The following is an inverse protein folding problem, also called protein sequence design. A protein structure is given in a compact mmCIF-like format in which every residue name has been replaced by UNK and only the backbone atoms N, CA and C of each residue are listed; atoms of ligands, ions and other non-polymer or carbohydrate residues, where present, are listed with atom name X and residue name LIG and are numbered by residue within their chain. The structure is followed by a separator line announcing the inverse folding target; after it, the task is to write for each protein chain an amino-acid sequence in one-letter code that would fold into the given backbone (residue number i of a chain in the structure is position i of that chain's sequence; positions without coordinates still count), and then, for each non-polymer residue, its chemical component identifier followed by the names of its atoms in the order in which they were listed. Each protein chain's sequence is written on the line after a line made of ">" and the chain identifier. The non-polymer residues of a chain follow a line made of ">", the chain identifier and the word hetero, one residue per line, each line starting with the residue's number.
data_IF_200875315949
#
_entry.id   IF_200875315949
#
_cell.length_a   1.000
_cell.length_b   1.000
_cell.length_c   1.000
_cell.angle_alpha   90.00
_cell.angle_beta   90.00
_cell.angle_gamma   90.00
#
_symmetry.space_group_name_H-M   'P 1'
#
loop_
_entity.id
_entity.type
_entity.pdbx_description
1 polymer ?
#
# COMPACT_ATOMS: atom_id res chain seq x y z
N UNK A 1 -5.78 -62.34 -33.52
CA UNK A 1 -6.42 -61.42 -32.99
C UNK A 1 -5.37 -60.44 -31.82
N UNK A 2 -5.15 -59.48 -32.83
CA UNK A 2 -4.20 -58.78 -32.20
C UNK A 2 -4.58 -57.81 -31.35
N UNK A 3 -4.66 -57.71 -30.12
CA UNK A 3 -5.43 -56.49 -29.07
C UNK A 3 -4.62 -55.42 -29.37
N UNK A 4 -4.79 -54.02 -30.06
CA UNK A 4 -3.96 -53.34 -29.85
C UNK A 4 -4.95 -52.40 -28.78
N UNK A 5 -3.73 -52.39 -27.94
CA UNK A 5 -3.20 -51.81 -26.27
C UNK A 5 -3.59 -50.10 -27.06
N UNK A 6 -4.62 -48.95 -26.50
CA UNK A 6 -4.73 -47.48 -26.60
C UNK A 6 -3.36 -47.15 -25.89
N UNK A 7 -2.47 -46.92 -26.40
CA UNK A 7 -1.37 -45.73 -25.54
C UNK A 7 -2.30 -44.33 -25.59
N UNK A 8 -2.15 -44.06 -23.66
CA UNK A 8 -3.06 -43.50 -23.43
C UNK A 8 -1.50 -41.96 -23.38
N UNK A 9 -1.91 -41.30 -24.36
CA UNK A 9 -1.66 -39.97 -24.19
C UNK A 9 -1.18 -39.22 -22.98
N UNK A 10 -0.35 -39.31 -22.20
CA UNK A 10 -0.12 -38.93 -20.79
C UNK A 10 0.08 -37.19 -21.45
N UNK A 11 -1.13 -36.43 -20.64
CA UNK A 11 -0.95 -34.83 -21.41
C UNK A 11 0.17 -34.18 -20.36
N UNK A 12 0.83 -33.34 -20.85
CA UNK A 12 2.69 -33.20 -20.47
C UNK A 12 2.35 -32.79 -19.21
N UNK A 13 2.63 -32.87 -18.64
CA UNK A 13 2.54 -32.01 -17.08
C UNK A 13 3.20 -30.97 -17.13
N UNK A 14 2.58 -30.06 -16.63
CA UNK A 14 2.27 -28.18 -16.13
C UNK A 14 4.22 -27.72 -15.55
N UNK A 15 5.00 -26.85 -15.87
CA UNK A 15 6.04 -26.69 -15.60
C UNK A 15 5.71 -25.85 -14.26
N UNK A 16 5.98 -25.78 -13.12
CA UNK A 16 5.78 -25.03 -12.11
C UNK A 16 5.57 -23.45 -12.13
N UNK A 17 6.28 -23.20 -13.08
CA UNK A 17 6.22 -21.92 -13.36
C UNK A 17 4.79 -21.52 -14.64
N UNK A 18 4.78 -22.74 -15.29
CA UNK A 18 3.20 -22.65 -16.04
C UNK A 18 2.38 -22.34 -14.70
N UNK A 19 2.06 -23.18 -13.81
CA UNK A 19 1.38 -23.36 -13.10
C UNK A 19 1.27 -22.21 -12.07
N UNK A 20 2.08 -21.69 -11.54
CA UNK A 20 2.20 -20.07 -10.91
C UNK A 20 1.76 -19.12 -11.47
N UNK A 21 1.89 -19.13 -13.38
CA UNK A 21 1.46 -17.94 -13.50
C UNK A 21 -0.17 -17.79 -13.55
N UNK A 22 -0.53 -19.02 -14.07
CA UNK A 22 -1.68 -19.07 -14.40
C UNK A 22 -2.59 -18.78 -12.80
N UNK A 23 -1.76 -19.15 -11.67
CA UNK A 23 -2.33 -18.92 -10.28
C UNK A 23 -2.41 -17.64 -10.08
N UNK A 24 -1.40 -16.75 -10.60
CA UNK A 24 -1.11 -14.96 -10.59
C UNK A 24 -2.16 -14.88 -11.37
N UNK A 25 -1.88 -14.71 -12.75
CA UNK A 25 -3.23 -13.88 -13.41
C UNK A 25 -4.62 -14.38 -13.14
N UNK A 26 -4.89 -15.76 -12.36
CA UNK A 26 -6.70 -15.81 -11.42
C UNK A 26 -7.00 -14.87 -10.86
N UNK A 27 -5.61 -14.47 -10.03
CA UNK A 27 -6.08 -13.81 -8.56
C UNK A 27 -5.92 -12.12 -9.23
N UNK A 28 -5.43 -11.84 -10.21
CA UNK A 28 -4.94 -10.58 -10.64
C UNK A 28 -6.38 -10.38 -11.65
N UNK A 29 -7.21 -11.48 -12.14
CA UNK A 29 -8.46 -11.33 -12.71
C UNK A 29 -9.62 -11.13 -11.50
N UNK A 30 -9.50 -12.30 -10.18
CA UNK A 30 -9.62 -11.83 -8.73
C UNK A 30 -9.68 -10.14 -8.50
N UNK A 31 -8.64 -9.66 -8.42
CA UNK A 31 -8.45 -8.20 -8.08
C UNK A 31 -9.08 -7.27 -8.72
N UNK A 32 -8.84 -7.19 -10.47
CA UNK A 32 -10.38 -6.83 -10.95
C UNK A 32 -11.01 -6.67 -11.01
N UNK A 33 -11.79 -7.96 -10.82
CA UNK A 33 -13.35 -8.34 -10.33
C UNK A 33 -14.21 -7.52 -9.15
N UNK A 34 -12.94 -7.47 -8.50
CA UNK A 34 -13.56 -7.04 -6.81
C UNK A 34 -13.92 -5.38 -7.24
N UNK A 35 -12.47 -4.42 -7.74
CA UNK A 35 -12.38 -3.25 -8.14
C UNK A 35 -13.90 -2.92 -8.92
N UNK A 36 -14.11 -4.11 -10.16
CA UNK A 36 -15.51 -3.79 -10.68
C UNK A 36 -16.43 -3.54 -9.83
N UNK A 37 -16.76 -4.31 -9.23
CA UNK A 37 -17.97 -4.71 -7.96
C UNK A 37 -17.94 -3.72 -6.49
N UNK A 38 -16.90 -2.42 -6.71
CA UNK A 38 -16.99 -1.51 -5.71
C UNK A 38 -16.53 -1.93 -4.36
N UNK A 39 -15.96 -2.88 -4.37
CA UNK A 39 -15.68 -3.50 -2.73
C UNK A 39 -14.04 -2.90 -2.66
N UNK A 40 -14.12 -2.62 -1.23
CA UNK A 40 -12.71 -2.48 -0.74
C UNK A 40 -11.71 -3.85 -0.75
N UNK A 41 -10.19 -3.90 -1.11
CA UNK A 41 -10.02 -4.88 -1.01
C UNK A 41 -8.29 -5.18 -0.69
N UNK A 42 -7.93 -6.52 0.19
CA UNK A 42 -6.10 -6.15 0.52
C UNK A 42 -5.81 -7.35 -0.22
N UNK A 43 -5.02 -7.29 -1.18
CA UNK A 43 -3.74 -8.02 -1.51
C UNK A 43 -2.77 -8.68 -0.76
N UNK A 44 -2.59 -9.39 0.21
CA UNK A 44 -1.71 -9.95 1.15
C UNK A 44 -1.19 -10.70 0.50
N UNK A 45 0.46 -10.68 -0.18
CA UNK A 45 1.00 -11.04 -0.98
C UNK A 45 2.62 -11.16 -0.48
N UNK A 46 3.46 -12.42 -0.36
CA UNK A 46 4.32 -12.44 0.63
C UNK A 46 5.43 -12.38 -0.44
N UNK A 47 6.72 -12.49 -0.07
CA UNK A 47 7.89 -11.92 -0.95
C UNK A 47 8.05 -12.79 -1.92
N UNK A 48 8.23 -12.16 -3.17
CA UNK A 48 8.34 -12.58 -4.88
C UNK A 48 7.20 -12.71 -5.08
N UNK A 49 6.18 -12.46 -4.50
CA UNK A 49 4.60 -13.22 -5.07
C UNK A 49 3.81 -11.98 -6.38
N UNK A 50 5.30 -10.81 -6.79
CA UNK A 50 4.77 -10.42 -7.59
C UNK A 50 3.25 -9.28 -7.60
N UNK A 51 3.47 -8.24 -6.15
CA UNK A 51 2.62 -7.67 -5.55
C UNK A 51 2.44 -6.34 -6.53
N UNK A 52 3.46 -5.74 -6.94
CA UNK A 52 4.07 -4.38 -7.38
C UNK A 52 3.71 -5.13 -8.99
N UNK A 53 3.73 -5.99 -9.56
CA UNK A 53 3.34 -6.45 -11.08
C UNK A 53 1.53 -6.07 -10.79
N UNK A 54 0.69 -7.20 -10.14
CA UNK A 54 -0.48 -6.55 -10.06
C UNK A 54 -0.86 -5.43 -9.92
N UNK A 55 -0.64 -4.88 -8.90
CA UNK A 55 -0.80 -2.97 -8.61
C UNK A 55 -0.54 -2.46 -10.35
N UNK A 56 0.67 -2.80 -11.00
CA UNK A 56 0.00 -1.96 -12.24
C UNK A 56 -0.34 -1.95 -13.14
N UNK A 57 -0.99 -3.40 -13.27
CA UNK A 57 -1.82 -4.66 -13.90
C UNK A 57 -3.26 -3.47 -13.65
N UNK A 58 -3.62 -3.42 -12.33
CA UNK A 58 -5.12 -2.80 -12.00
C UNK A 58 -4.55 -0.94 -12.13
N UNK A 59 -3.64 -0.94 -12.35
CA UNK A 59 -3.34 0.86 -12.59
C UNK A 59 -3.74 0.97 -14.01
N UNK A 60 -3.11 -0.22 -15.17
CA UNK A 60 -3.21 -0.12 -16.50
C UNK A 60 -4.87 0.00 -16.78
N UNK A 61 -5.56 -1.16 -16.31
CA UNK A 61 -7.14 -1.74 -16.32
C UNK A 61 -7.74 -0.54 -15.94
N UNK A 62 -7.70 0.28 -14.85
CA UNK A 62 -8.21 1.52 -14.72
C UNK A 62 -7.63 2.52 -15.69
N UNK A 63 -6.84 2.47 -16.30
CA UNK A 63 -6.50 3.92 -17.34
C UNK A 63 -7.33 3.49 -18.62
N UNK A 64 -7.70 2.05 -18.81
CA UNK A 64 -8.30 1.48 -20.11
C UNK A 64 -9.57 1.82 -19.91
N UNK A 65 -10.35 1.45 -19.23
CA UNK A 65 -11.98 1.47 -18.55
C UNK A 65 -12.52 2.53 -17.60
N UNK A 66 -11.72 3.43 -17.15
CA UNK A 66 -12.75 4.11 -16.27
C UNK A 66 -11.82 5.46 -16.52
N UNK A 67 -11.21 6.10 -17.45
CA UNK A 67 -10.70 6.92 -17.59
C UNK A 67 -11.51 8.35 -18.16
N UNK A 68 -12.39 7.73 -18.97
CA UNK A 68 -13.65 8.71 -19.17
C UNK A 68 -14.51 9.09 -17.86
N UNK A 69 -14.60 8.11 -17.27
CA UNK A 69 -15.52 8.61 -16.24
C UNK A 69 -15.26 9.24 -15.10
N UNK A 70 -13.79 9.07 -14.89
CA UNK A 70 -12.62 10.41 -13.60
C UNK A 70 -12.69 11.69 -14.33
N UNK A 71 -12.59 11.54 -15.82
CA UNK A 71 -12.26 12.79 -16.36
C UNK A 71 -12.77 13.61 -16.39
N UNK A 72 -14.70 13.07 -16.46
CA UNK A 72 -15.41 14.12 -16.97
C UNK A 72 -16.15 14.55 -15.77
N UNK A 73 -15.42 14.20 -14.69
CA UNK A 73 -16.07 14.37 -13.30
C UNK A 73 -14.79 15.32 -12.36
N UNK A 74 -13.98 15.17 -13.02
CA UNK A 74 -12.38 15.71 -12.36
C UNK A 74 -12.03 15.06 -11.23
N UNK A 75 -11.88 13.95 -11.51
CA UNK A 75 -11.37 12.96 -10.71
C UNK A 75 -10.63 12.31 -10.50
N UNK A 76 -9.33 11.87 -9.12
CA UNK A 76 -8.39 11.14 -9.81
C UNK A 76 -8.26 10.07 -8.64
N UNK A 77 -7.73 8.87 -9.27
CA UNK A 77 -7.21 7.69 -8.39
C UNK A 77 -6.16 8.37 -7.86
N UNK A 78 -5.65 7.80 -6.97
CA UNK A 78 -4.37 7.77 -6.27
C UNK A 78 -3.70 6.49 -6.03
N UNK A 79 -2.14 6.42 -6.00
CA UNK A 79 -1.79 5.21 -5.81
C UNK A 79 -0.52 6.06 -4.95
N UNK A 80 -0.44 5.97 -3.83
CA UNK A 80 0.18 5.84 -2.26
C UNK A 80 1.33 4.65 -2.65
N UNK A 81 2.60 5.41 -2.61
CA UNK A 81 3.62 4.37 -2.38
C UNK A 81 4.43 4.71 -1.25
N UNK A 82 5.43 4.18 -0.61
CA UNK A 82 6.15 4.06 0.27
C UNK A 82 7.29 4.88 -0.10
N UNK A 83 7.72 4.73 -1.34
CA UNK A 83 9.47 5.55 -1.61
C UNK A 83 8.94 6.66 -2.92
N UNK A 84 9.68 7.60 -3.10
CA UNK A 84 9.90 8.21 -4.59
C UNK A 84 10.49 7.75 -5.66
N UNK A 85 11.49 6.48 -5.25
CA UNK A 85 11.28 5.79 -6.41
C UNK A 85 10.27 5.15 -6.98
N UNK A 86 9.85 4.10 -5.53
CA UNK A 86 7.89 4.16 -6.63
C UNK A 86 7.43 4.48 -7.30
N UNK A 87 7.20 6.08 -6.64
CA UNK A 87 6.34 7.01 -6.93
C UNK A 87 6.85 7.49 -8.78
N UNK A 88 8.25 7.32 -9.29
CA UNK A 88 8.87 7.93 -9.96
C UNK A 88 8.27 6.51 -11.19
N UNK A 89 8.83 5.06 -11.07
CA UNK A 89 8.58 3.86 -11.49
C UNK A 89 7.12 3.94 -12.22
N UNK A 90 6.32 4.00 -11.33
CA UNK A 90 4.55 4.60 -12.02
C UNK A 90 4.48 5.61 -12.68
N UNK A 91 4.78 6.55 -12.13
CA UNK A 91 4.99 7.65 -13.39
C UNK A 91 4.93 7.54 -14.22
N UNK A 92 6.48 6.63 -14.83
CA UNK A 92 7.33 6.34 -15.83
C UNK A 92 6.05 5.63 -16.75
N UNK A 93 5.54 4.93 -16.12
CA UNK A 93 4.38 4.05 -17.23
C UNK A 93 3.31 4.88 -17.52
N UNK A 94 2.95 6.22 -16.88
CA UNK A 94 1.57 6.85 -16.98
C UNK A 94 1.94 7.95 -17.83
N UNK A 95 0.63 7.91 -18.72
CA UNK A 95 0.37 9.50 -20.08
C UNK A 95 0.77 10.52 -19.10
N UNK A 96 1.48 11.72 -19.40
CA UNK A 96 1.43 12.63 -19.27
C UNK A 96 0.15 13.76 -18.67
N UNK A 97 -0.75 13.19 -19.06
CA UNK A 97 -2.10 13.83 -18.96
C UNK A 97 -3.32 12.98 -18.15
N UNK A 98 -2.45 11.89 -17.15
CA UNK A 98 -2.99 10.87 -16.21
C UNK A 98 -4.00 11.65 -15.71
N UNK A 99 -5.19 11.35 -15.22
CA UNK A 99 -6.30 11.16 -13.45
C UNK A 99 -5.41 10.00 -12.77
N UNK A 100 -4.58 9.07 -12.72
CA UNK A 100 -3.81 8.71 -11.69
C UNK A 100 -2.80 9.54 -11.41
N UNK A 101 -2.94 9.80 -9.84
CA UNK A 101 -1.85 10.73 -9.20
C UNK A 101 -1.03 9.48 -8.35
N UNK A 102 0.37 8.98 -8.91
CA UNK A 102 1.60 8.25 -7.77
C UNK A 102 2.05 9.40 -6.86
N UNK A 103 2.23 9.36 -5.31
CA UNK A 103 2.44 9.83 -4.81
C UNK A 103 3.10 8.98 -3.20
N UNK A 104 4.00 10.00 -2.89
CA UNK A 104 4.17 9.29 -1.28
C UNK A 104 2.78 9.48 -0.17
N UNK A 105 2.52 9.15 0.85
CA UNK A 105 1.78 9.03 1.71
C UNK A 105 1.88 10.91 1.85
N UNK A 106 2.87 11.59 2.14
CA UNK A 106 2.70 13.03 2.86
C UNK A 106 2.85 14.09 2.02
N UNK A 107 3.18 13.65 0.86
CA UNK A 107 2.90 14.39 -0.51
C UNK A 107 1.65 14.60 -0.76
N UNK A 108 0.93 13.53 -0.89
CA UNK A 108 -0.72 13.22 -0.71
C UNK A 108 -1.31 14.33 0.03
N UNK A 109 -1.19 13.92 1.04
CA UNK A 109 -1.60 14.52 2.23
C UNK A 109 -1.70 15.95 1.87
N UNK A 110 -0.42 16.47 2.09
CA UNK A 110 -0.17 17.89 1.69
C UNK A 110 -0.89 18.27 0.50
N UNK A 111 -0.81 17.51 -0.33
CA UNK A 111 -1.53 18.46 -1.87
C UNK A 111 -3.27 18.23 -1.14
N UNK A 112 -3.80 17.04 -0.34
CA UNK A 112 -4.94 17.31 -0.19
C UNK A 112 -5.82 18.57 0.61
N UNK A 113 -4.97 19.00 1.91
CA UNK A 113 -4.73 20.12 2.56
C UNK A 113 -4.50 21.38 2.15
N UNK A 114 -3.19 21.47 1.62
CA UNK A 114 -2.69 22.85 1.42
C UNK A 114 -3.45 24.07 0.70
N UNK A 115 -4.98 23.36 0.33
CA UNK A 115 -5.67 24.70 -0.42
C UNK A 115 -6.69 25.66 1.33
N UNK A 116 -6.94 24.73 2.39
CA UNK A 116 -7.45 24.74 3.60
C UNK A 116 -6.33 25.95 4.25
N UNK A 117 -6.14 26.96 3.74
CA UNK A 117 -5.44 27.58 4.41
C UNK A 117 -5.61 28.12 5.81
N UNK A 118 -7.13 28.81 5.99
CA UNK A 118 -7.56 28.99 7.35
C UNK A 118 -7.79 27.99 7.86
N UNK A 119 -8.61 27.18 8.04
CA UNK A 119 -9.08 25.62 8.52
C UNK A 119 -7.54 25.75 9.43
N UNK A 120 -6.08 25.42 8.18
CA UNK A 120 -4.91 24.96 8.54
C UNK A 120 -4.32 25.71 9.99
N UNK A 121 -4.39 26.98 9.58
CA UNK A 121 -3.65 27.88 10.77
C UNK A 121 -4.44 27.80 11.62
N UNK A 122 -6.10 28.08 11.95
CA UNK A 122 -7.16 27.37 12.87
C UNK A 122 -6.45 26.46 13.56
N UNK A 123 -6.40 25.26 13.17
CA UNK A 123 -5.65 23.79 13.84
C UNK A 123 -4.55 24.15 13.90
N UNK A 124 -3.21 25.00 13.94
CA UNK A 124 -2.13 25.49 14.46
C UNK A 124 -2.29 26.11 15.72
N UNK A 125 -3.03 27.48 15.23
CA UNK A 125 -3.34 28.20 17.02
C UNK A 125 -3.83 27.48 17.65
N UNK A 126 -4.65 26.25 17.67
CA UNK A 126 -5.88 25.71 18.95
C UNK A 126 -4.79 24.98 19.55
N UNK A 127 -3.86 23.55 18.98
CA UNK A 127 -3.06 22.60 18.75
C UNK A 127 -1.85 23.34 19.90
N UNK A 128 -1.67 23.03 20.96
CA UNK A 128 -0.39 23.23 22.09
C UNK A 128 1.27 22.64 21.25
N UNK A 129 1.07 22.14 20.91
CA UNK A 129 2.26 20.89 20.19
C UNK A 129 3.10 22.26 19.05
N UNK A 130 2.27 23.23 18.36
CA UNK A 130 2.69 23.75 17.69
C UNK A 130 3.31 25.43 18.51
N UNK A 131 2.79 25.33 19.95
CA UNK A 131 3.07 26.67 20.48
C UNK A 131 5.09 26.79 21.12
N UNK A 132 5.61 25.72 21.08
CA UNK A 132 6.99 25.38 20.87
C UNK A 132 7.39 25.87 19.75
N UNK A 133 7.14 26.31 18.86
CA UNK A 133 7.87 26.40 17.53
C UNK A 133 8.55 27.71 17.59
N UNK A 134 9.87 27.93 17.25
CA UNK A 134 10.60 29.38 16.71
C UNK A 134 9.67 30.01 15.71
N UNK A 135 9.48 31.05 16.47
CA UNK A 135 9.50 32.32 15.37
C UNK A 135 8.30 33.37 15.89
N UNK A 136 7.65 34.07 15.36
CA UNK A 136 6.46 35.04 15.94
C UNK A 136 5.02 34.21 15.79
N UNK A 137 4.77 33.32 16.89
CA UNK A 137 3.18 32.48 16.14
C UNK A 137 1.88 33.18 15.96
N UNK A 138 1.91 34.32 16.75
CA UNK A 138 0.65 34.99 16.29
C UNK A 138 0.39 35.94 14.96
N UNK A 139 1.26 35.85 14.04
CA UNK A 139 1.01 35.97 12.71
C UNK A 139 1.28 35.01 11.68
N UNK A 140 1.15 34.08 11.71
CA UNK A 140 0.76 33.18 10.44
C UNK A 140 -0.19 33.38 9.92
N UNK A 141 0.21 33.89 8.82
CA UNK A 141 -0.57 33.90 7.57
C UNK A 141 -0.68 33.11 6.30
N UNK A 142 0.20 32.05 6.57
CA UNK A 142 0.57 30.92 5.42
C UNK A 142 1.09 29.86 5.88
N UNK A 143 0.57 28.76 5.72
CA UNK A 143 1.29 27.35 5.81
C UNK A 143 2.01 26.88 4.31
N UNK A 144 2.88 26.55 4.91
CA UNK A 144 4.05 25.67 3.79
C UNK A 144 4.34 24.76 4.33
N UNK A 145 4.73 23.22 3.15
CA UNK A 145 5.30 21.83 3.72
C UNK A 145 7.06 22.07 3.57
N UNK A 146 7.58 21.46 4.04
CA UNK A 146 9.59 21.59 4.29
C UNK A 146 9.42 20.46 4.46
N UNK A 147 10.77 19.95 3.59
CA UNK A 147 11.11 18.72 4.21
C UNK A 147 12.27 18.76 5.71
N UNK A 148 12.68 20.35 5.90
CA UNK A 148 13.37 20.50 7.37
C UNK A 148 12.66 20.10 8.25
N UNK A 149 13.16 20.80 9.57
CA UNK A 149 11.89 21.37 10.87
C UNK A 149 10.94 22.13 10.57
N UNK A 150 10.38 22.23 11.76
CA UNK A 150 8.91 23.18 11.83
C UNK A 150 9.79 24.14 12.32
N UNK A 151 9.20 25.48 11.21
CA UNK A 151 9.47 27.37 12.00
C UNK A 151 8.52 27.90 11.15
N UNK A 152 8.60 29.68 12.14
CA UNK A 152 7.33 30.70 11.42
C UNK A 152 8.85 31.34 10.65
N UNK A 153 8.54 31.83 9.67
CA UNK A 153 9.46 33.02 9.28
C UNK A 153 8.44 33.42 8.53
N UNK A 154 8.29 35.41 8.67
CA UNK A 154 7.73 36.16 7.73
C UNK A 154 6.45 35.96 8.13
N UNK A 155 5.67 35.32 8.85
CA UNK A 155 4.07 34.75 8.91
C UNK A 155 4.20 33.93 7.80
N UNK A 156 5.37 32.95 7.76
CA UNK A 156 5.06 31.20 6.85
C UNK A 156 5.21 30.38 8.24
N UNK A 157 4.32 29.51 8.23
CA UNK A 157 4.62 28.29 9.25
C UNK A 157 4.97 27.20 8.33
N UNK A 158 6.22 27.22 8.48
CA UNK A 158 6.43 25.61 7.70
C UNK A 158 6.40 24.20 8.70
N UNK A 159 5.59 23.59 7.58
CA UNK A 159 5.49 22.28 8.42
C UNK A 159 6.63 21.16 8.57
N UNK A 160 6.73 20.50 9.18
CA UNK A 160 7.35 19.08 8.73
C UNK A 160 6.27 18.04 8.60
N UNK A 161 6.65 16.41 8.10
CA UNK A 161 6.48 15.22 8.09
C UNK A 161 5.17 15.35 8.64
N UNK A 162 5.37 14.98 9.92
CA UNK A 162 4.46 14.38 11.41
C UNK A 162 3.29 15.64 11.65
N UNK A 163 3.71 16.56 10.92
CA UNK A 163 2.80 18.00 11.21
C UNK A 163 1.32 17.86 10.13
N UNK A 164 1.76 17.75 8.81
CA UNK A 164 1.21 17.31 8.15
C UNK A 164 0.28 16.28 8.20
N UNK A 165 0.52 15.22 8.08
CA UNK A 165 -0.14 14.08 8.55
C UNK A 165 -0.84 13.85 9.53
N UNK A 166 -0.61 14.83 10.87
CA UNK A 166 -1.45 15.04 11.94
C UNK A 166 -2.73 16.50 11.56
N UNK A 167 -2.18 16.68 10.60
CA UNK A 167 -3.28 18.17 10.04
C UNK A 167 -4.35 17.54 9.51
N UNK A 168 -4.01 16.67 8.00
CA UNK A 168 -4.81 15.51 7.13
C UNK A 168 -5.53 14.70 8.14
N UNK A 169 -5.26 14.27 9.30
CA UNK A 169 -5.96 13.60 9.95
C UNK A 169 -7.21 14.29 10.59
N UNK A 170 -6.34 15.29 11.16
CA UNK A 170 -7.92 16.43 11.87
C UNK A 170 -8.66 16.88 10.76
N UNK A 171 -7.91 17.09 9.23
CA UNK A 171 -9.38 17.74 8.28
C UNK A 171 -9.98 16.34 7.86
N UNK A 172 -9.83 15.16 7.71
CA UNK A 172 -10.68 14.03 7.98
C UNK A 172 -11.24 13.80 9.04
N UNK A 173 -11.32 14.49 10.14
CA UNK A 173 -12.31 14.29 11.16
C UNK A 173 -13.35 14.92 10.76
N UNK A 174 -13.57 16.03 9.41
CA UNK A 174 -14.34 17.23 9.37
C UNK A 174 -15.27 16.71 8.31
N UNK A 175 -16.48 16.59 8.57
CA UNK A 175 -17.56 15.60 7.43
C UNK A 175 -17.70 16.65 6.38
N UNK A 176 -17.26 17.66 5.82
CA UNK A 176 -17.58 19.08 4.85
C UNK A 176 -15.91 18.29 4.25
N UNK A 177 -15.13 18.09 4.80
CA UNK A 177 -14.29 17.82 4.29
C UNK A 177 -13.87 16.31 3.20
N UNK A 178 -13.96 15.21 4.41
CA UNK A 178 -14.49 13.95 3.79
C UNK A 178 -15.32 14.01 2.59
N UNK A 179 -16.29 14.55 2.40
CA UNK A 179 -17.14 14.79 1.24
C UNK A 179 -16.40 15.58 -0.21
N UNK A 180 -16.19 16.38 0.24
CA UNK A 180 -15.40 16.74 -0.75
C UNK A 180 -13.87 16.61 -1.68
N UNK A 181 -13.36 15.63 -0.16
CA UNK A 181 -12.41 14.51 -0.45
C UNK A 181 -12.52 13.07 -1.30
N UNK A 182 -13.85 12.78 -1.07
CA UNK A 182 -14.48 11.43 -1.70
C UNK A 182 -14.85 11.77 -3.06
N UNK A 183 -15.43 12.80 -3.30
CA UNK A 183 -15.74 13.28 -4.71
C UNK A 183 -14.68 13.52 -5.70
N UNK A 184 -13.45 14.01 -5.04
CA UNK A 184 -12.15 14.38 -5.61
C UNK A 184 -11.18 12.86 -6.00
N UNK A 185 -11.15 12.20 -4.67
CA UNK A 185 -10.16 10.96 -4.68
C UNK A 185 -11.30 9.60 -4.79
N UNK A 186 -11.79 9.34 -5.94
CA UNK A 186 -12.86 7.86 -5.42
C UNK A 186 -12.64 6.55 -5.08
N UNK A 187 -10.89 6.46 -5.77
CA UNK A 187 -10.08 5.27 -5.71
C UNK A 187 -8.87 5.66 -4.86
N UNK A 188 -8.46 4.43 -4.27
CA UNK A 188 -7.23 5.31 -3.58
C UNK A 188 -6.17 3.57 -3.39
N UNK A 189 -5.20 3.53 -3.71
CA UNK A 189 -4.58 2.07 -3.83
C UNK A 189 -3.69 2.94 -3.26
N UNK A 190 -3.22 1.24 -2.34
CA UNK A 190 -1.92 1.91 -1.20
C UNK A 190 -0.98 0.62 -1.50
N UNK A 191 0.16 0.76 -2.24
CA UNK A 191 1.55 -0.07 -1.86
C UNK A 191 1.82 -0.49 -0.43
N UNK A 192 2.64 -1.07 -0.15
CA UNK A 192 3.45 -1.29 1.49
C UNK A 192 2.69 -0.88 2.23
N UNK A 193 1.05 -1.22 2.47
CA UNK A 193 -0.10 -1.22 3.30
C UNK A 193 0.60 -0.98 4.29
N UNK A 194 1.41 -2.42 4.65
CA UNK A 194 1.48 -2.50 6.31
C UNK A 194 2.95 -1.42 7.00
N UNK A 195 3.04 -1.02 6.19
CA UNK A 195 3.87 0.40 6.32
C UNK A 195 3.33 1.76 6.57
N UNK A 196 2.25 2.23 6.02
CA UNK A 196 1.47 3.08 6.60
C UNK A 196 0.87 3.33 7.33
N UNK A 197 0.93 4.84 7.64
CA UNK A 197 0.77 5.94 9.07
C UNK A 197 -0.48 5.70 9.54
N UNK A 198 -0.31 5.06 10.91
CA UNK A 198 -1.62 4.08 11.90
C UNK A 198 -2.60 5.64 11.72
N UNK A 199 -2.35 6.63 12.11
CA UNK A 199 -3.62 7.66 12.26
C UNK A 199 -4.30 7.94 10.75
N UNK A 200 -4.09 7.74 10.16
CA UNK A 200 -4.74 8.36 8.35
C UNK A 200 -5.31 6.59 8.02
N UNK A 201 -4.86 5.44 8.15
CA UNK A 201 -5.71 4.34 7.85
C UNK A 201 -6.66 4.11 8.78
N UNK A 202 -6.73 4.66 10.43
CA UNK A 202 -7.22 4.16 11.67
C UNK A 202 -8.89 4.81 10.86
N UNK A 203 -8.69 5.96 10.36
CA UNK A 203 -9.45 7.41 9.68
C UNK A 203 -10.35 6.84 8.45
N UNK A 204 -9.35 6.31 7.59
CA UNK A 204 -10.21 5.26 6.19
C UNK A 204 -10.31 4.38 6.87
N UNK A 205 -10.24 3.30 7.73
CA UNK A 205 -11.41 2.85 8.06
C UNK A 205 -12.47 3.09 9.01
N UNK A 206 -12.74 4.07 9.63
CA UNK A 206 -13.76 4.54 10.47
C UNK A 206 -14.56 5.36 9.59
N UNK A 207 -14.01 5.88 8.76
CA UNK A 207 -14.90 6.95 8.00
C UNK A 207 -15.69 6.47 6.61
N UNK A 208 -14.74 5.94 6.34
CA UNK A 208 -15.08 5.60 4.78
C UNK A 208 -15.37 4.03 5.02
N UNK A 209 -15.17 3.28 5.43
CA UNK A 209 -14.64 1.61 5.05
C UNK A 209 -15.97 1.17 5.90
N UNK A 210 -16.23 1.32 6.91
CA UNK A 210 -16.57 0.85 8.39
C UNK A 210 -18.76 1.48 7.50
N UNK A 211 -18.61 2.71 6.98
CA UNK A 211 -19.61 3.13 6.54
C UNK A 211 -19.79 3.07 5.22
N UNK A 212 -19.38 2.22 4.50
CA UNK A 212 -19.31 1.63 3.21
C UNK A 212 -19.43 3.27 2.49
N UNK A 213 -18.95 3.81 2.43
CA UNK A 213 -18.91 5.29 1.85
C UNK A 213 -17.53 5.94 1.61
N UNK A 214 -18.03 6.72 0.14
CA UNK A 214 -16.71 7.82 -0.31
C UNK A 214 -15.53 6.83 -0.55
N UNK A 215 -14.26 7.01 -0.68
CA UNK A 215 -13.14 6.50 -1.76
C UNK A 215 -13.74 4.98 -1.59
N UNK A 216 -13.40 4.00 -2.54
CA UNK A 216 -13.15 2.50 -2.58
C UNK A 216 -11.49 2.28 -2.31
N UNK A 217 -11.13 1.54 -1.54
CA UNK A 217 -9.45 1.46 -1.30
C UNK A 217 -9.04 -0.02 -1.85
N UNK A 218 -7.97 -0.33 -2.18
CA UNK A 218 -7.11 -1.29 -2.72
C UNK A 218 -5.93 -1.22 -2.01
N UNK A 219 -5.44 -2.27 -0.86
CA UNK A 219 -4.16 -2.43 0.04
C UNK A 219 -3.44 -3.75 -0.79
N UNK A 220 -1.98 -3.38 -1.02
CA UNK A 220 -1.17 -4.27 -1.97
C UNK A 220 0.15 -4.15 -0.23
N UNK A 221 0.20 -5.32 0.06
CA UNK A 221 1.28 -5.64 0.98
C UNK A 221 1.65 -7.14 2.01
N UNK A 222 2.20 -6.89 2.62
CA UNK A 222 2.78 -7.82 3.11
C UNK A 222 2.92 -7.53 4.84
N UNK A 223 1.72 -8.16 5.41
CA UNK A 223 1.58 -7.53 6.98
C UNK A 223 3.18 -8.48 7.63
N UNK A 224 3.94 -9.65 7.10
CA UNK A 224 5.06 -9.63 8.01
C UNK A 224 6.41 -8.94 7.35
N UNK A 225 6.07 -8.05 6.44
CA UNK A 225 7.11 -7.15 6.20
C UNK A 225 6.99 -5.78 6.81
N UNK A 226 6.41 -5.87 7.57
CA UNK A 226 6.34 -4.43 8.79
C UNK A 226 7.87 -3.84 8.81
N UNK A 227 8.80 -2.79 8.61
CA UNK A 227 9.38 -2.90 8.76
C UNK A 227 9.80 -1.38 10.69
N UNK A 228 8.65 -1.13 10.79
CA UNK A 228 8.31 -0.21 11.64
C UNK A 228 7.71 -0.31 12.69
N UNK A 229 8.13 0.12 14.36
CA UNK A 229 7.22 -0.02 15.14
C UNK A 229 5.71 -0.23 15.44
N UNK A 230 5.07 -0.96 15.79
CA UNK A 230 3.85 -1.22 15.42
C UNK A 230 2.78 0.48 16.41
N UNK A 231 3.21 0.93 16.78
CA UNK A 231 2.54 2.10 17.22
C UNK A 231 2.55 3.46 15.98
N UNK A 232 3.36 3.31 15.13
CA UNK A 232 3.87 4.00 13.88
C UNK A 232 2.57 3.36 12.63
N UNK A 233 3.01 2.14 12.25
CA UNK A 233 2.39 1.59 11.19
C UNK A 233 1.38 0.93 11.49
N UNK A 234 0.47 0.61 10.28
CA UNK A 234 -0.87 0.14 10.93
C UNK A 234 -0.71 -1.43 10.77
N UNK A 235 0.18 -2.17 10.47
CA UNK A 235 0.74 -3.48 10.45
C UNK A 235 -0.48 -4.37 9.52
N UNK A 236 -1.31 -5.12 10.26
CA UNK A 236 -2.45 -5.93 9.33
C UNK A 236 -3.68 -5.07 9.21
N UNK A 237 -4.43 -4.98 8.53
CA UNK A 237 -5.77 -4.58 8.21
C UNK A 237 -6.53 -5.68 7.68
N UNK A 238 -7.41 -5.66 8.79
CA UNK A 238 -8.70 -6.82 9.02
C UNK A 238 -9.96 -5.64 9.06
N UNK A 239 -10.50 -5.88 8.53
CA UNK A 239 -12.58 -5.69 8.43
C UNK A 239 -13.09 -6.16 7.63
N UNK A 240 -14.31 -6.18 8.15
CA UNK A 240 -15.99 -6.95 7.25
C UNK A 240 -15.92 -6.70 5.93
N UNK A 241 -15.76 -5.33 5.55
CA UNK A 241 -15.98 -4.21 4.13
C UNK A 241 -14.49 -4.85 3.66
N UNK A 242 -13.52 -5.21 3.75
CA UNK A 242 -12.50 -5.57 3.10
C UNK A 242 -12.61 -7.20 2.65
N UNK A 243 -12.07 -7.09 1.29
CA UNK A 243 -12.00 -8.50 0.72
C UNK A 243 -10.72 -8.68 0.50
N UNK A 244 -10.05 -9.92 1.09
CA UNK A 244 -9.28 -10.49 1.46
C UNK A 244 -8.78 -11.43 0.04
N UNK A 245 -7.57 -10.70 -0.45
CA UNK A 245 -7.62 -11.65 -1.46
C UNK A 245 -5.67 -12.11 -1.42
N UNK A 246 -5.35 -13.57 -1.39
CA UNK A 246 -4.15 -14.21 -1.10
C UNK A 246 -3.36 -14.50 -2.37
N UNK A 247 -2.10 -14.16 -2.69
CA UNK A 247 -1.26 -13.92 -3.53
C UNK A 247 -0.13 -15.32 -3.47
N UNK A 248 -0.69 -16.57 -3.53
CA UNK A 248 0.35 -17.26 -3.23
C UNK A 248 1.75 -18.12 -4.49
N UNK A 249 1.48 -16.98 -5.58
CA UNK A 249 2.62 -17.60 -6.25
C UNK A 249 4.24 -16.63 -6.05
N UNK A 250 5.35 -17.86 -6.14
CA UNK A 250 6.29 -16.86 -5.95
C UNK A 250 7.33 -17.02 -7.06
N UNK A 251 8.08 -16.34 -7.73
CA UNK A 251 8.58 -15.79 -8.66
C UNK A 251 9.94 -15.36 -8.13
N UNK A 252 10.24 -15.48 -6.96
CA UNK A 252 11.68 -14.88 -6.40
C UNK A 252 12.41 -16.66 -6.31
N UNK A 253 11.98 -17.07 -5.02
CA UNK A 253 12.76 -18.34 -4.23
C UNK A 253 12.24 -19.31 -5.01
N UNK A 254 13.28 -20.35 -4.43
CA UNK A 254 13.51 -22.07 -5.31
C UNK A 254 12.60 -22.57 -4.02
N UNK A 255 11.93 -23.92 -4.30
CA UNK A 255 11.30 -24.31 -3.83
C UNK A 255 11.24 -25.15 -2.69
N UNK A 256 12.47 -25.43 -1.93
CA UNK A 256 12.95 -25.62 -0.44
C UNK A 256 12.49 -24.25 0.17
N UNK A 257 13.02 -23.27 -0.48
CA UNK A 257 12.75 -22.02 0.32
C UNK A 257 11.86 -21.53 0.26
N UNK A 258 10.41 -21.79 -0.23
CA UNK A 258 9.36 -22.19 -0.26
C UNK A 258 8.53 -23.03 0.86
N UNK A 259 9.23 -24.09 0.87
CA UNK A 259 8.44 -25.03 1.39
C UNK A 259 8.93 -24.57 3.14
N UNK A 260 10.16 -23.98 3.50
CA UNK A 260 9.63 -23.44 4.55
C UNK A 260 9.46 -22.32 4.85
N UNK A 261 8.77 -21.20 4.11
CA UNK A 261 8.06 -20.24 3.90
C UNK A 261 6.76 -21.02 4.43
N UNK A 262 6.44 -21.59 3.53
CA UNK A 262 4.86 -22.55 3.87
C UNK A 262 4.92 -23.24 5.03
N UNK A 263 6.11 -23.84 5.81
CA UNK A 263 6.12 -24.10 7.16
C UNK A 263 6.06 -22.69 8.19
N UNK A 264 6.80 -21.98 7.97
CA UNK A 264 6.71 -20.35 8.90
C UNK A 264 5.37 -20.46 9.28
N UNK A 265 4.65 -19.89 7.76
CA UNK A 265 3.83 -19.47 7.61
C UNK A 265 2.46 -19.93 7.00
N UNK A 266 1.94 -20.58 7.66
CA UNK A 266 1.25 -21.66 6.80
C UNK A 266 -0.61 -20.91 6.26
N UNK A 267 -0.75 -20.09 7.46
CA UNK A 267 -1.92 -18.96 6.39
C UNK A 267 -1.37 -18.63 4.81
N UNK A 268 -0.38 -18.06 4.67
CA UNK A 268 -0.13 -18.07 3.27
C UNK A 268 0.87 -18.69 2.74
N UNK A 269 0.02 -19.49 2.43
CA UNK A 269 1.00 -21.13 1.50
C UNK A 269 0.80 -20.33 -0.21
N UNK A 270 2.54 -20.71 -0.47
CA UNK A 270 3.39 -20.09 -1.74
C UNK A 270 3.80 -21.34 -2.15
N UNK A 271 3.67 -21.05 -3.92
CA UNK A 271 4.41 -21.70 -5.00
C UNK A 271 5.55 -21.71 -5.67
N UNK A 272 6.41 -22.19 -5.58
CA UNK A 272 7.82 -21.94 -6.62
C UNK A 272 7.40 -22.01 -8.24
N UNK A 273 7.48 -20.51 -8.47
CA UNK A 273 7.43 -20.35 -10.15
C UNK A 273 9.16 -21.18 -10.42
N UNK A 274 10.07 -21.34 -9.49
CA UNK A 274 11.30 -22.42 -10.33
C UNK A 274 11.34 -23.38 -10.93
N UNK A 275 11.72 -23.97 -11.48
CA UNK A 275 11.75 -25.52 -12.03
C UNK A 275 13.01 -25.70 -11.86
N UNK A 276 14.05 -25.12 -12.45
CA UNK A 276 15.64 -25.87 -12.67
C UNK A 276 16.69 -25.52 -11.35
N UNK A 277 16.12 -25.08 -10.29
CA UNK A 277 17.12 -24.96 -9.09
C UNK A 277 16.17 -25.09 -7.88
N UNK A 278 16.09 -26.04 -7.17
CA UNK A 278 15.68 -27.02 -5.64
C UNK A 278 16.12 -25.49 -4.40
N UNK A 279 17.05 -25.05 -4.48
CA UNK A 279 17.50 -24.47 -3.49
C UNK A 279 18.29 -24.86 -2.41
N UNK A 280 18.88 -24.30 -1.44
CA UNK A 280 19.50 -25.24 -0.01
C UNK A 280 18.64 -23.87 1.13
N UNK A 281 18.66 -24.71 2.28
CA UNK A 281 18.02 -24.41 3.98
C UNK A 281 18.71 -24.86 4.20
N UNK A 282 19.51 -24.41 5.38
CA UNK A 282 20.92 -24.61 6.40
C UNK A 282 20.26 -23.78 7.44
N UNK A 283 19.96 -24.66 8.94
CA UNK A 283 19.99 -24.30 9.78
C UNK A 283 21.22 -23.67 10.50
N UNK A 284 21.83 -22.58 10.83
CA UNK A 284 22.80 -22.99 11.69
C UNK A 284 22.15 -22.31 13.74
N UNK A 285 22.52 -23.15 14.49
CA UNK A 285 22.63 -22.97 16.19
C UNK A 285 23.57 -22.44 16.23
N UNK A 286 23.11 -21.89 17.40
CA UNK A 286 24.57 -21.15 18.39
C UNK A 286 24.40 -21.21 19.72
N UNK A 287 25.20 -22.55 20.64
CA UNK A 287 25.37 -22.84 21.99
C UNK A 287 25.23 -21.58 22.71
N UNK A 288 25.54 -20.28 22.39
CA UNK A 288 26.62 -19.40 22.94
C UNK A 288 25.11 -18.22 23.26
N UNK A 289 24.18 -18.42 23.09
CA UNK A 289 23.07 -17.00 23.41
C UNK A 289 22.91 -17.35 24.96
N UNK A 290 23.87 -16.84 25.44
CA UNK A 290 23.15 -16.72 26.45
C UNK A 290 22.64 -15.12 26.84
N UNK A 291 21.54 -14.93 27.40
CA UNK A 291 20.90 -13.94 27.90
C UNK A 291 21.18 -12.25 26.84
N UNK A 292 20.13 -11.31 27.37
CA UNK A 292 19.59 -10.16 26.72
C UNK A 292 20.40 -9.23 26.12
N UNK A 293 21.77 -9.77 25.88
CA UNK A 293 22.79 -8.25 25.53
C UNK A 293 23.56 -8.52 24.25
N UNK A 294 22.95 -9.16 23.52
CA UNK A 294 23.80 -9.45 22.24
C UNK A 294 22.92 -9.12 20.59
N UNK A 295 21.63 -8.41 21.00
CA UNK A 295 21.16 -7.54 20.04
C UNK A 295 21.96 -6.93 18.74
N UNK A 296 23.43 -6.45 18.97
CA UNK A 296 23.76 -5.39 18.58
C UNK A 296 24.86 -5.65 17.70
N UNK A 297 24.90 -7.20 17.74
CA UNK A 297 26.16 -7.67 16.90
C UNK A 297 25.92 -8.18 15.73
N UNK A 298 24.38 -8.77 15.26
CA UNK A 298 24.32 -9.52 13.62
C UNK A 298 23.05 -8.59 13.23
N UNK A 299 23.71 -7.44 12.44
CA UNK A 299 23.13 -6.93 11.27
C UNK A 299 24.00 -6.30 10.36
#
# INVERSE_FOLDING_TARGET
>A
MCKEGKRMSKEPQKSNFELAQEEANKIDLQIIDTLQKGYNFRVEAGAGSGKTYSLNKVIEWIQVNKWKQYRKKNQHVVCITYTNAAVDVISGRLANDSFIIPSTIHSFAWNAIKQYQSTLIKFISEDETFRSTEGDFFAIRKVEYTLGHRYNENGIMYLYHDDVIRLFAALLDNAKFRRVFSDKYPLILIDEYQDSLKPIIDRFLEYFISLNSGPQFGFFGDSWQTIYQSNKACGLIQHENIVEIKKGANFRSAPKIVDLLNFIRPELPQRSAIDNFAGEVTVITCDDYIGERRTDRYF
#
